data_IF_539672172843
#
_entry.id   IF_539672172843
#
_cell.length_a   1.000
_cell.length_b   1.000
_cell.length_c   1.000
_cell.angle_alpha   90.00
_cell.angle_beta   90.00
_cell.angle_gamma   90.00
#
_symmetry.space_group_name_H-M   'P 1'
#
loop_
_entity.id
_entity.type
_entity.pdbx_description
1 polymer ?
#
# COMPACT_ATOMS: atom_id res chain seq x y z
N UNK A 1 30.60 20.88 2.10
CA UNK A 1 29.76 20.76 3.01
C UNK A 1 29.06 19.56 2.79
N UNK A 2 28.42 18.61 3.75
CA UNK A 2 28.26 17.75 3.63
C UNK A 2 26.51 17.55 3.82
N UNK A 3 25.27 17.88 3.03
CA UNK A 3 24.06 18.13 3.05
C UNK A 3 23.59 16.83 3.62
N UNK A 4 23.41 17.12 5.08
CA UNK A 4 22.46 16.10 5.79
C UNK A 4 21.23 15.49 5.12
N UNK A 5 21.62 14.64 4.93
CA UNK A 5 20.13 13.98 4.06
C UNK A 5 19.17 13.67 4.82
N UNK A 6 17.93 14.00 5.14
CA UNK A 6 16.70 13.65 5.81
C UNK A 6 16.17 12.22 5.83
N UNK A 7 16.69 11.37 6.02
CA UNK A 7 15.91 9.60 5.94
C UNK A 7 14.80 9.51 6.80
N UNK A 8 13.79 8.21 6.12
CA UNK A 8 12.75 8.11 6.65
C UNK A 8 13.18 6.70 7.43
N UNK A 9 12.92 6.81 9.06
CA UNK A 9 13.36 6.12 10.24
C UNK A 9 12.79 4.79 9.88
N UNK A 10 13.61 3.53 10.04
CA UNK A 10 13.30 2.48 10.33
C UNK A 10 11.53 2.19 10.74
N UNK A 11 11.44 2.66 11.89
CA UNK A 11 10.00 2.64 12.31
C UNK A 11 8.59 3.20 12.23
N UNK A 12 9.34 4.13 11.52
CA UNK A 12 8.24 4.76 10.47
C UNK A 12 7.44 3.53 8.80
N UNK A 13 9.00 2.66 8.34
CA UNK A 13 8.73 2.56 7.01
C UNK A 13 8.03 0.86 7.57
N UNK A 14 8.31 0.43 8.74
CA UNK A 14 7.47 -0.66 9.12
C UNK A 14 5.91 -0.14 9.77
N UNK A 15 5.76 0.97 10.56
CA UNK A 15 4.56 1.53 10.44
C UNK A 15 3.27 1.30 9.27
N UNK A 16 4.07 1.91 7.74
CA UNK A 16 3.93 1.86 6.88
C UNK A 16 3.23 0.56 6.40
N UNK A 17 3.63 -0.39 6.47
CA UNK A 17 4.09 -1.35 5.94
C UNK A 17 2.51 -1.70 7.12
N UNK A 18 2.46 -1.94 7.98
CA UNK A 18 1.55 -2.56 8.62
C UNK A 18 0.56 -1.93 8.26
N UNK A 19 -0.02 -0.21 7.91
CA UNK A 19 -0.96 0.26 8.10
C UNK A 19 -1.57 -0.03 6.53
N UNK A 20 -0.79 -0.40 5.81
CA UNK A 20 -0.89 -0.74 4.22
C UNK A 20 -1.29 -2.40 4.36
N UNK A 21 -1.07 -3.21 5.33
CA UNK A 21 -1.50 -4.72 5.50
C UNK A 21 -2.83 -4.71 5.79
N UNK A 22 -3.28 -3.83 6.79
CA UNK A 22 -4.43 -3.91 7.52
C UNK A 22 -5.54 -3.18 6.17
N UNK A 23 -5.24 -2.12 5.12
CA UNK A 23 -6.08 -1.91 4.37
C UNK A 23 -6.20 -2.84 3.25
N UNK A 24 -5.13 -3.50 2.95
CA UNK A 24 -4.96 -4.75 2.21
C UNK A 24 -5.63 -6.28 2.35
N UNK A 25 -6.00 -5.90 3.48
CA UNK A 25 -6.80 -7.18 4.20
C UNK A 25 -7.27 -8.34 3.33
N UNK A 26 -6.69 -9.43 2.93
CA UNK A 26 -8.09 -10.17 1.95
C UNK A 26 -9.61 -10.78 3.03
N UNK A 27 -9.15 -11.61 3.97
CA UNK A 27 -10.63 -11.19 4.54
C UNK A 27 -11.33 -10.48 4.46
N UNK A 28 -10.77 -9.32 4.83
CA UNK A 28 -12.06 -8.43 4.72
C UNK A 28 -13.12 -7.97 3.43
N UNK A 29 -14.36 -8.43 3.04
CA UNK A 29 -15.50 -8.29 2.61
C UNK A 29 -15.49 -6.45 1.97
N UNK A 30 -14.90 -6.13 1.10
CA UNK A 30 -14.72 -5.19 0.57
C UNK A 30 -14.34 -4.43 -0.86
N UNK A 31 -15.38 -4.00 -1.52
CA UNK A 31 -15.22 -3.78 -2.93
C UNK A 31 -13.39 -3.37 -3.41
N UNK A 32 -13.22 -3.54 -4.91
CA UNK A 32 -11.61 -2.95 -4.85
C UNK A 32 -11.51 -1.29 -4.62
N UNK A 33 -12.28 -0.90 -5.39
CA UNK A 33 -12.64 0.83 -5.01
C UNK A 33 -12.35 1.41 -3.83
N UNK A 34 -13.13 1.02 -2.44
CA UNK A 34 -13.26 1.25 -1.49
C UNK A 34 -11.48 1.05 -1.07
N UNK A 35 -11.11 -0.15 -1.21
CA UNK A 35 -9.62 -0.42 -0.71
C UNK A 35 -8.82 0.71 -1.18
N UNK A 36 -8.89 0.95 -2.41
CA UNK A 36 -8.31 1.42 -3.57
C UNK A 36 -8.32 3.13 -2.49
N UNK A 37 -9.26 3.67 -2.71
CA UNK A 37 -9.48 4.67 -2.44
C UNK A 37 -9.27 5.19 -0.68
N UNK A 38 -9.02 3.77 0.06
CA UNK A 38 -8.40 4.13 1.48
C UNK A 38 -7.19 4.23 1.63
N UNK A 39 -6.33 3.44 0.49
CA UNK A 39 -4.85 3.45 0.44
C UNK A 39 -4.76 5.10 -0.39
N UNK A 40 -5.36 5.56 -1.02
CA UNK A 40 -4.97 6.76 -1.44
C UNK A 40 -5.08 7.82 -0.62
N UNK A 41 -5.79 7.99 0.29
CA UNK A 41 -5.98 8.67 1.12
C UNK A 41 -4.81 8.61 2.59
N UNK A 42 -4.46 7.54 2.72
CA UNK A 42 -3.07 7.40 3.37
C UNK A 42 -2.09 7.98 3.09
N UNK A 43 -1.73 7.50 1.58
CA UNK A 43 -0.45 8.06 0.95
C UNK A 43 -0.20 9.02 0.94
N UNK A 44 -1.40 10.16 0.50
CA UNK A 44 -1.03 11.36 0.31
C UNK A 44 -0.97 11.78 1.78
N UNK A 45 -1.50 11.87 2.52
CA UNK A 45 -1.46 12.02 4.35
C UNK A 45 0.50 11.67 4.50
N UNK A 46 0.63 10.87 4.34
CA UNK A 46 1.70 10.26 4.90
C UNK A 46 2.93 10.96 3.77
N UNK A 47 3.03 11.05 2.45
CA UNK A 47 3.58 11.55 1.44
C UNK A 47 3.82 13.10 1.62
N UNK A 48 2.53 13.68 2.11
CA UNK A 48 2.58 15.08 2.52
C UNK A 48 3.74 15.09 4.06
N UNK A 49 3.63 14.34 4.84
CA UNK A 49 4.38 14.65 5.93
C UNK A 49 5.77 14.34 5.52
N UNK A 50 6.40 13.08 4.95
CA UNK A 50 7.54 12.67 4.88
C UNK A 50 7.89 13.82 3.63
N UNK A 51 7.36 14.51 2.92
CA UNK A 51 7.96 15.62 2.02
C UNK A 51 9.26 15.51 1.50
N UNK A 52 9.96 15.75 2.42
CA UNK A 52 11.16 16.87 3.03
C UNK A 52 12.69 15.36 3.10
N UNK A 53 12.13 14.34 3.50
CA UNK A 53 13.02 13.01 2.92
C UNK A 53 13.61 12.68 1.75
N UNK A 54 14.54 12.92 1.80
CA UNK A 54 15.83 12.58 0.71
C UNK A 54 15.94 11.10 0.03
N UNK A 55 14.57 10.46 0.26
CA UNK A 55 14.75 9.03 -0.02
C UNK A 55 14.08 7.95 -1.17
N UNK A 56 14.14 8.95 -2.18
CA UNK A 56 13.81 7.64 -3.20
C UNK A 56 13.36 6.42 -3.72
N UNK A 57 14.09 5.65 -3.39
CA UNK A 57 14.61 4.17 -3.69
C UNK A 57 13.66 3.51 -2.33
N UNK A 58 13.83 4.47 -1.00
CA UNK A 58 12.41 3.80 0.00
C UNK A 58 11.15 3.84 -0.61
N UNK A 59 10.90 5.21 -1.38
CA UNK A 59 8.99 5.41 -2.28
C UNK A 59 9.07 4.28 -3.08
N UNK A 60 9.65 4.29 -3.74
CA UNK A 60 9.91 3.15 -5.09
C UNK A 60 9.86 1.41 -4.37
N UNK A 61 10.52 1.09 -3.19
CA UNK A 61 10.30 0.02 -3.00
C UNK A 61 9.01 -0.02 -2.36
N UNK A 62 8.43 0.96 -1.39
CA UNK A 62 7.37 0.40 -0.71
C UNK A 62 6.26 0.36 -1.88
N UNK A 63 6.56 1.46 -2.76
CA UNK A 63 5.32 1.56 -4.14
C UNK A 63 5.37 0.01 -5.03
N UNK A 64 6.42 -0.46 -5.20
CA UNK A 64 6.51 -1.94 -5.86
C UNK A 64 5.83 -3.13 -4.90
N UNK A 65 6.32 -2.47 -3.95
CA UNK A 65 5.53 -3.69 -2.63
C UNK A 65 3.99 -3.56 -2.15
N UNK A 66 3.30 -2.69 -2.67
CA UNK A 66 2.14 -1.90 -2.32
C UNK A 66 1.50 -2.55 -3.85
N UNK A 67 1.85 -2.60 -5.17
CA UNK A 67 1.31 -3.09 -6.02
C UNK A 67 1.44 -4.38 -6.12
N UNK A 68 2.12 -5.03 -5.65
CA UNK A 68 2.08 -6.87 -5.40
C UNK A 68 1.16 -6.75 -4.50
N UNK A 69 0.93 -6.81 -2.99
CA UNK A 69 0.11 -6.55 -2.34
C UNK A 69 -1.35 -6.36 -3.01
N UNK A 70 -1.93 -5.45 -3.99
CA UNK A 70 -3.04 -4.72 -4.60
C UNK A 70 -3.50 -5.91 -5.78
N UNK A 71 -2.53 -6.64 -6.43
CA UNK A 71 -2.63 -7.60 -7.64
C UNK A 71 -3.20 -8.59 -7.15
N UNK A 72 -2.57 -9.23 -5.76
CA UNK A 72 -3.49 -10.47 -4.89
C UNK A 72 -4.74 -9.94 -4.12
N UNK A 73 -4.77 -8.93 -3.78
CA UNK A 73 -6.37 -8.57 -3.76
C UNK A 73 -7.18 -8.86 -5.25
N UNK A 74 -6.97 -8.09 -6.08
CA UNK A 74 -7.62 -7.95 -7.37
C UNK A 74 -7.69 -9.57 -8.10
N UNK A 75 -6.66 -10.83 -7.82
CA UNK A 75 -7.00 -11.76 -8.40
C UNK A 75 -7.71 -12.83 -7.28
N UNK A 76 -8.14 -12.56 -5.98
CA UNK A 76 -8.83 -12.73 -5.23
C UNK A 76 -10.16 -12.75 -5.12
N UNK A 77 -10.52 -11.27 -5.87
CA UNK A 77 -12.04 -10.68 -6.36
C UNK A 77 -12.42 -11.51 -7.68
N UNK A 78 -11.64 -11.62 -8.58
CA UNK A 78 -11.33 -12.28 -9.71
C UNK A 78 -12.14 -13.69 -9.40
N UNK A 79 -11.24 -14.64 -8.42
CA UNK A 79 -11.95 -16.06 -8.32
C UNK A 79 -13.17 -15.89 -7.72
N UNK A 80 -13.65 -15.08 -7.11
CA UNK A 80 -14.81 -14.81 -6.41
C UNK A 80 -15.86 -14.75 -7.44
N UNK A 81 -15.41 -13.86 -8.46
CA UNK A 81 -16.61 -13.93 -9.46
C UNK A 81 -16.81 -14.72 -10.47
N UNK A 82 -16.07 -15.28 -10.58
CA UNK A 82 -16.28 -16.95 -11.35
C UNK A 82 -17.61 -17.47 -11.11
N UNK A 83 -18.77 -17.46 -11.75
CA UNK A 83 -19.95 -18.59 -11.14
C UNK A 83 -19.16 -19.92 -11.28
N UNK A 84 -19.81 -20.16 -9.78
CA UNK A 84 -18.97 -21.67 -9.65
C UNK A 84 -19.86 -22.37 -10.64
N UNK A 85 -19.65 -23.35 -11.86
CA UNK A 85 -20.33 -23.78 -12.50
C UNK A 85 -21.45 -24.72 -11.59
N UNK A 86 -22.22 -24.59 -11.61
CA UNK A 86 -23.45 -25.25 -10.85
C UNK A 86 -24.12 -26.89 -11.47
N UNK A 87 -23.10 -27.80 -11.91
CA UNK A 87 -23.34 -28.91 -12.08
C UNK A 87 -24.25 -29.64 -11.25
#
# INVERSE_FOLDING_TARGET
MSLTKIRIAPKTKKRFMDKIRELTNRSKSQSMNKRIKAINTYIVGWVGYYRLADTRSVFQALDEWLRRRLRMCYLKHGRNQRPKERN
#
